data_IF_837924302528
#
_entry.id   IF_837924302528
#
_cell.length_a   1.000
_cell.length_b   1.000
_cell.length_c   1.000
_cell.angle_alpha   90.00
_cell.angle_beta   90.00
_cell.angle_gamma   90.00
#
_symmetry.space_group_name_H-M   'P 1'
#
loop_
_entity.id
_entity.type
_entity.pdbx_description
1 polymer ?
#
# COMPACT_ATOMS: atom_id res chain seq x y z
N UNK A 1 -3.57 -9.66 -24.49
CA UNK A 1 -3.77 -8.75 -24.27
C UNK A 1 -2.50 -7.97 -22.22
N UNK A 2 -2.07 -6.82 -22.39
CA UNK A 2 -1.37 -6.38 -21.70
C UNK A 2 -1.98 -5.46 -20.41
N UNK A 3 -2.17 -6.15 -19.68
CA UNK A 3 -3.16 -5.40 -18.06
C UNK A 3 -1.65 -5.05 -17.23
N UNK A 4 -1.96 -3.44 -17.15
CA UNK A 4 -0.83 -2.89 -16.35
C UNK A 4 -1.30 -3.01 -14.85
N UNK A 5 -1.19 -3.50 -14.20
CA UNK A 5 -1.86 -3.31 -12.32
C UNK A 5 -1.69 -2.03 -12.21
N UNK A 6 -0.73 -1.54 -12.12
CA UNK A 6 0.57 -0.43 -11.76
C UNK A 6 -1.03 0.83 -12.01
N UNK A 7 -0.88 0.85 -13.15
CA UNK A 7 -1.33 2.06 -14.21
C UNK A 7 -2.99 2.03 -13.76
N UNK A 8 -3.56 0.41 -13.73
CA UNK A 8 -5.08 0.92 -13.22
C UNK A 8 -5.37 1.02 -11.76
N UNK A 9 -4.28 0.43 -10.89
CA UNK A 9 -4.57 1.61 -9.08
C UNK A 9 -4.08 2.73 -9.52
N UNK A 10 -3.65 3.25 -9.86
CA UNK A 10 -2.84 4.80 -9.93
C UNK A 10 -4.00 5.64 -10.23
N UNK A 11 -4.65 5.03 -11.64
CA UNK A 11 -5.70 5.88 -12.24
C UNK A 11 -6.92 5.69 -11.49
N UNK A 12 -7.41 4.52 -10.56
CA UNK A 12 -8.57 4.59 -9.50
C UNK A 12 -8.45 5.57 -8.24
N UNK A 13 -7.19 5.82 -7.76
CA UNK A 13 -6.98 6.89 -6.82
C UNK A 13 -6.50 8.22 -6.91
N UNK A 14 -6.48 8.36 -8.47
CA UNK A 14 -6.15 9.55 -8.91
C UNK A 14 -6.24 11.09 -8.51
N UNK A 15 -7.68 10.55 -8.52
CA UNK A 15 -8.62 12.15 -7.95
C UNK A 15 -9.73 11.40 -6.70
N UNK A 16 -9.26 10.83 -5.90
CA UNK A 16 -9.54 10.52 -4.43
C UNK A 16 -9.32 11.61 -3.36
N UNK A 17 -10.03 11.83 -2.53
CA UNK A 17 -9.80 12.87 -1.11
C UNK A 17 -9.06 11.68 -0.01
N UNK A 18 -8.32 12.61 0.73
CA UNK A 18 -7.25 11.56 1.64
C UNK A 18 -8.79 10.97 2.30
N UNK A 19 -9.52 11.57 2.88
CA UNK A 19 -10.12 10.63 3.65
C UNK A 19 -11.30 9.24 2.65
N UNK A 20 -11.24 9.11 1.53
CA UNK A 20 -11.55 8.40 0.98
C UNK A 20 -10.26 6.87 0.71
N UNK A 21 -9.36 7.34 0.38
CA UNK A 21 -8.16 6.92 0.34
C UNK A 21 -7.67 5.91 1.56
N UNK A 22 -7.99 6.69 2.70
CA UNK A 22 -7.96 5.73 4.06
C UNK A 22 -9.32 4.90 4.24
N UNK A 23 -10.55 5.06 3.69
CA UNK A 23 -11.54 4.34 4.12
C UNK A 23 -11.32 3.24 2.87
N UNK A 24 -10.68 3.28 1.50
CA UNK A 24 -10.29 2.18 0.60
C UNK A 24 -9.68 1.24 1.32
N UNK A 25 -8.20 2.21 2.03
CA UNK A 25 -7.17 1.04 2.30
C UNK A 25 -7.31 0.10 3.54
N UNK A 26 -8.39 0.87 4.43
CA UNK A 26 -8.93 0.03 5.93
C UNK A 26 -10.13 -1.17 5.13
N UNK A 27 -10.77 -0.62 4.39
CA UNK A 27 -11.65 -1.96 3.44
C UNK A 27 -10.99 -2.58 3.20
N UNK A 28 -9.87 -2.44 2.21
CA UNK A 28 -9.07 -3.47 1.22
C UNK A 28 -8.11 -4.15 2.45
N UNK A 29 -7.22 -3.64 3.68
CA UNK A 29 -7.02 -4.69 4.96
C UNK A 29 -7.94 -5.69 5.06
N UNK A 30 -9.01 -5.33 5.27
CA UNK A 30 -10.15 -5.77 6.77
C UNK A 30 -10.74 -6.92 6.05
N UNK A 31 -10.63 -6.73 4.73
CA UNK A 31 -11.19 -8.04 4.01
C UNK A 31 -10.51 -9.16 4.31
N UNK A 32 -8.92 -9.42 4.41
CA UNK A 32 -7.96 -10.05 4.86
C UNK A 32 -7.84 -11.07 3.25
N UNK A 33 -8.14 -10.80 1.87
CA UNK A 33 -8.48 -11.21 0.87
C UNK A 33 -7.16 -11.13 -0.12
N UNK A 34 -6.65 -12.27 -0.71
CA UNK A 34 -5.25 -11.72 -1.42
C UNK A 34 -5.87 -11.24 -2.60
N UNK A 35 -6.83 -11.49 -3.03
CA UNK A 35 -6.69 -10.39 -4.41
C UNK A 35 -6.98 -9.15 -4.48
N UNK A 36 -6.80 -8.46 -3.19
CA UNK A 36 -6.45 -7.03 -3.08
C UNK A 36 -5.02 -7.08 -2.42
N UNK A 37 -4.35 -7.84 -2.59
CA UNK A 37 -2.88 -7.39 -2.22
C UNK A 37 -1.64 -6.85 -3.15
N UNK A 38 -2.04 -7.14 -4.55
CA UNK A 38 -1.73 -6.39 -5.95
C UNK A 38 -1.85 -4.71 -5.79
N UNK A 39 -2.88 -4.53 -5.65
CA UNK A 39 -3.79 -3.03 -5.10
C UNK A 39 -2.98 -2.63 -4.39
N UNK A 40 -2.73 -3.25 -2.95
CA UNK A 40 -1.87 -2.42 -1.71
C UNK A 40 -0.17 -2.53 -1.87
N UNK A 41 0.10 -3.60 -2.56
CA UNK A 41 1.43 -3.48 -3.35
C UNK A 41 1.97 -1.92 -4.00
N UNK A 42 0.78 -1.91 -5.20
CA UNK A 42 0.96 -0.61 -6.20
C UNK A 42 1.41 0.43 -5.17
N UNK A 43 0.34 0.56 -4.22
CA UNK A 43 0.25 1.94 -3.43
C UNK A 43 1.56 2.06 -2.67
N UNK A 44 1.66 0.95 -1.73
CA UNK A 44 2.92 0.61 -1.07
C UNK A 44 3.94 1.37 -2.21
N UNK A 45 4.41 0.76 -3.67
CA UNK A 45 4.98 0.82 -4.16
C UNK A 45 5.47 2.52 -4.70
N UNK A 46 4.29 2.95 -5.11
CA UNK A 46 4.71 4.30 -5.01
C UNK A 46 4.65 5.40 -4.22
N UNK A 47 4.42 5.16 -2.53
CA UNK A 47 4.90 5.56 -1.58
C UNK A 47 6.41 5.48 -1.81
N UNK A 48 6.98 4.33 -1.53
CA UNK A 48 8.06 4.02 -1.45
C UNK A 48 9.43 4.71 -2.41
N UNK A 49 8.89 4.46 -3.46
CA UNK A 49 9.31 5.44 -4.75
C UNK A 49 9.86 7.04 -4.43
N UNK A 50 9.02 7.72 -3.71
CA UNK A 50 9.01 9.15 -3.47
C UNK A 50 9.49 9.78 -1.85
N UNK A 51 9.84 8.41 -1.12
CA UNK A 51 10.64 8.65 0.06
C UNK A 51 11.89 9.09 -0.34
N UNK A 52 12.38 9.52 0.68
CA UNK A 52 14.08 9.59 0.96
C UNK A 52 14.33 8.49 1.85
N UNK A 53 15.49 8.61 2.11
CA UNK A 53 16.21 7.31 2.59
C UNK A 53 15.92 7.28 4.74
N UNK A 54 15.70 8.74 5.06
CA UNK A 54 15.13 9.19 6.44
C UNK A 54 13.83 8.37 6.57
N UNK A 55 13.03 8.66 5.68
CA UNK A 55 11.77 8.02 5.60
C UNK A 55 11.66 6.39 5.06
N UNK A 56 12.47 6.09 4.25
CA UNK A 56 12.60 4.51 4.89
C UNK A 56 13.02 3.78 5.16
N UNK A 57 13.98 4.40 5.95
CA UNK A 57 14.69 3.56 7.48
C UNK A 57 12.91 3.89 8.67
N UNK A 58 12.32 4.95 8.63
CA UNK A 58 11.55 5.04 9.22
C UNK A 58 10.41 3.78 9.07
N UNK A 59 10.43 3.54 7.49
CA UNK A 59 9.21 3.01 7.41
C UNK A 59 9.42 1.11 7.40
N UNK A 60 10.71 1.08 7.30
CA UNK A 60 11.32 -0.59 7.48
C UNK A 60 11.14 -0.53 8.50
N UNK A 61 11.63 0.42 9.96
CA UNK A 61 11.71 -0.20 11.20
C UNK A 61 10.38 -0.28 11.26
N UNK A 62 9.09 0.18 11.08
CA UNK A 62 7.86 -0.16 11.17
C UNK A 62 7.22 -1.09 10.65
N UNK A 63 7.88 -1.69 9.50
CA UNK A 63 6.98 -2.79 9.02
C UNK A 63 7.95 -4.18 9.92
N UNK A 64 9.34 -3.67 10.22
CA UNK A 64 10.22 -4.94 10.57
C UNK A 64 9.25 -5.41 12.18
N UNK A 65 9.28 -4.11 12.92
CA UNK A 65 8.95 -4.17 14.60
C UNK A 65 7.45 -5.03 14.09
N UNK A 66 6.53 -4.67 13.14
CA UNK A 66 5.19 -5.37 13.16
C UNK A 66 5.73 -6.65 12.52
N UNK A 67 6.17 -7.31 11.93
CA UNK A 67 6.13 -8.45 11.20
C UNK A 67 6.54 -9.44 12.75
N UNK A 68 7.75 -8.78 13.18
CA UNK A 68 8.23 -9.58 14.09
C UNK A 68 7.25 -9.72 15.07
N UNK A 69 6.52 -8.87 15.71
CA UNK A 69 4.93 -9.27 16.42
C UNK A 69 4.08 -10.47 15.82
N UNK A 70 4.11 -10.32 14.70
CA UNK A 70 3.11 -11.79 14.59
C UNK A 70 4.15 -12.56 14.71
N UNK A 71 4.97 -12.90 14.43
CA UNK A 71 6.19 -14.20 14.56
C UNK A 71 6.13 -14.75 16.22
N UNK A 72 4.99 -14.57 16.91
CA UNK A 72 5.08 -15.08 18.62
C UNK A 72 4.75 -16.83 18.61
#
# INVERSE_FOLDING_TARGET
MNFNIREAVINNFQDESITNLIKTINDSVGQNDETVLPGLGVIFEVLWKSCDDEEKLMLANAISKNIKTLNK
#
